data_IF_778971083443
#
_entry.id   IF_778971083443
#
_cell.length_a   1.000
_cell.length_b   1.000
_cell.length_c   1.000
_cell.angle_alpha   90.00
_cell.angle_beta   90.00
_cell.angle_gamma   90.00
#
_symmetry.space_group_name_H-M   'P 1'
#
loop_
_entity.id
_entity.type
_entity.pdbx_description
1 polymer ?
#
# COMPACT_ATOMS: atom_id res chain seq x y z
N UNK A 1 -6.56 -20.87 -27.62
CA UNK A 1 -5.97 -19.88 -27.96
C UNK A 1 -5.71 -19.22 -26.11
N UNK A 2 -4.52 -19.39 -26.06
CA UNK A 2 -4.39 -18.48 -24.39
C UNK A 2 -4.51 -17.08 -24.72
N UNK A 3 -5.59 -16.92 -24.23
CA UNK A 3 -5.65 -15.45 -23.86
C UNK A 3 -4.65 -14.80 -23.76
N UNK A 4 -3.91 -13.66 -24.39
CA UNK A 4 -2.52 -12.87 -24.21
C UNK A 4 -2.96 -12.46 -22.79
N UNK A 5 -2.03 -12.84 -21.83
CA UNK A 5 -2.37 -12.01 -20.23
C UNK A 5 -1.80 -10.75 -20.50
N UNK A 6 -2.04 -9.63 -20.51
CA UNK A 6 -1.66 -8.32 -20.42
C UNK A 6 -0.63 -8.50 -19.05
N UNK A 7 0.77 -8.43 -19.63
CA UNK A 7 1.72 -8.03 -18.75
C UNK A 7 2.54 -6.81 -17.84
N UNK A 8 1.99 -7.01 -16.91
CA UNK A 8 2.81 -6.21 -15.90
C UNK A 8 3.74 -6.57 -15.29
N UNK A 9 4.65 -5.57 -14.77
CA UNK A 9 5.85 -6.11 -13.80
C UNK A 9 5.65 -5.05 -13.08
N UNK A 10 6.14 -5.83 -11.48
CA UNK A 10 6.32 -5.14 -10.57
C UNK A 10 7.63 -5.28 -10.26
N UNK A 11 8.74 -3.92 -9.83
CA UNK A 11 9.73 -3.48 -9.66
C UNK A 11 9.68 -2.09 -8.56
N UNK A 12 10.84 -2.32 -7.66
CA UNK A 12 11.23 -1.29 -6.91
C UNK A 12 11.13 0.23 -7.17
N UNK A 13 10.90 1.14 -6.82
CA UNK A 13 10.82 2.40 -7.18
C UNK A 13 12.29 2.98 -7.08
N UNK A 14 12.51 3.74 -8.51
CA UNK A 14 13.28 4.84 -8.34
C UNK A 14 13.31 5.80 -8.64
N UNK A 15 13.86 7.14 -8.62
CA UNK A 15 13.77 8.74 -8.34
C UNK A 15 13.67 8.91 -9.60
N UNK A 16 13.52 8.24 -10.31
CA UNK A 16 12.82 8.54 -11.80
C UNK A 16 11.54 8.29 -12.23
N UNK A 17 10.84 7.40 -11.37
CA UNK A 17 9.61 7.31 -11.24
C UNK A 17 8.71 8.43 -10.17
N UNK A 18 9.65 9.23 -9.80
CA UNK A 18 8.80 10.20 -8.75
C UNK A 18 7.42 11.10 -9.46
N UNK A 19 7.80 11.65 -10.38
CA UNK A 19 6.42 12.28 -11.12
C UNK A 19 5.35 11.23 -11.39
N UNK A 20 5.65 9.96 -11.82
CA UNK A 20 4.49 9.23 -12.40
C UNK A 20 3.90 8.66 -11.25
N UNK A 21 4.10 8.76 -10.08
CA UNK A 21 4.02 8.24 -8.63
C UNK A 21 2.97 9.29 -7.97
N UNK A 22 3.97 10.44 -8.04
CA UNK A 22 3.15 11.73 -7.43
C UNK A 22 1.78 11.90 -8.25
N UNK A 23 1.82 11.65 -9.71
CA UNK A 23 0.86 11.69 -10.68
C UNK A 23 -0.49 10.66 -10.06
N UNK A 24 -0.47 9.62 -10.03
CA UNK A 24 -0.84 8.13 -9.71
C UNK A 24 -1.51 8.79 -8.16
N UNK A 25 -0.96 9.96 -7.11
CA UNK A 25 -1.40 9.60 -6.02
C UNK A 25 -2.10 11.03 -6.05
N UNK A 26 -2.17 12.13 -6.90
CA UNK A 26 -2.49 12.79 -7.12
C UNK A 26 -4.38 12.81 -7.77
N UNK A 27 -4.19 11.41 -8.78
CA UNK A 27 -5.54 11.15 -10.02
C UNK A 27 -6.21 10.54 -8.96
N UNK A 28 -5.59 9.52 -7.97
CA UNK A 28 -6.35 8.22 -7.15
C UNK A 28 -6.87 8.66 -6.12
N UNK A 29 -6.26 9.36 -5.39
CA UNK A 29 -6.28 9.17 -3.89
C UNK A 29 -6.10 11.28 -3.35
N UNK A 30 -7.16 11.44 -2.37
CA UNK A 30 -7.17 12.78 -2.14
C UNK A 30 -6.21 13.08 -0.77
N UNK A 31 -5.73 12.14 -0.66
CA UNK A 31 -4.52 12.33 0.44
C UNK A 31 -3.07 12.35 -0.19
N UNK A 32 -2.98 13.64 -0.57
CA UNK A 32 -1.32 13.92 -1.55
C UNK A 32 -0.51 14.42 -0.51
N UNK A 33 0.44 13.94 -0.73
CA UNK A 33 1.68 13.79 -0.41
C UNK A 33 3.01 14.66 -1.38
N UNK A 34 3.91 15.34 -0.55
CA UNK A 34 5.05 16.70 -1.26
C UNK A 34 5.71 15.29 -1.99
N UNK A 35 6.73 15.64 -2.44
CA UNK A 35 8.00 14.87 -3.32
C UNK A 35 9.04 14.85 -1.91
N UNK A 36 9.25 15.63 -1.02
CA UNK A 36 10.02 15.18 -0.22
C UNK A 36 9.66 13.87 0.51
N UNK A 37 8.16 13.60 1.28
CA UNK A 37 7.77 12.82 1.54
C UNK A 37 8.08 10.92 0.71
N UNK A 38 7.76 11.44 -0.44
CA UNK A 38 7.65 10.44 -1.44
C UNK A 38 9.52 10.05 -1.58
N UNK A 39 10.06 10.82 -1.46
CA UNK A 39 11.44 10.76 -1.45
C UNK A 39 12.34 10.33 0.20
N UNK A 40 11.72 10.41 1.48
CA UNK A 40 12.07 10.33 2.41
C UNK A 40 12.25 8.85 2.53
N UNK A 41 11.00 8.20 2.24
CA UNK A 41 9.92 6.76 2.75
C UNK A 41 11.13 5.70 1.54
N UNK A 42 11.69 6.82 -0.05
CA UNK A 42 12.14 5.70 -0.42
C UNK A 42 13.73 5.90 0.22
N UNK A 43 14.11 6.73 0.61
CA UNK A 43 15.88 6.53 1.00
C UNK A 43 15.79 5.36 2.15
N UNK A 44 14.82 5.67 3.44
CA UNK A 44 14.59 4.97 4.38
C UNK A 44 14.26 3.57 3.96
N UNK A 45 13.11 2.98 3.43
CA UNK A 45 12.68 1.43 3.02
C UNK A 45 12.84 1.42 1.67
N UNK A 46 13.73 1.64 0.71
CA UNK A 46 13.42 1.02 -0.59
C UNK A 46 13.20 -0.43 -1.08
N UNK A 47 13.69 -1.33 -0.40
CA UNK A 47 12.14 -2.71 -0.74
C UNK A 47 11.18 -2.54 -0.67
N UNK A 48 10.25 -1.67 0.24
CA UNK A 48 9.17 -1.51 0.54
C UNK A 48 8.29 -0.36 -0.29
N UNK A 49 9.28 -0.05 -1.59
CA UNK A 49 8.73 1.51 -2.23
C UNK A 49 8.65 0.35 -3.22
N UNK A 50 7.46 0.06 -3.98
CA UNK A 50 7.16 -0.98 -5.23
C UNK A 50 6.41 -0.14 -6.48
N UNK A 51 6.22 -0.52 -7.35
CA UNK A 51 5.62 0.38 -8.87
C UNK A 51 5.30 -0.67 -9.86
N UNK A 52 4.60 -1.01 -10.34
CA UNK A 52 3.91 -1.77 -11.28
C UNK A 52 3.74 -1.20 -12.15
N UNK A 53 4.55 -1.65 -13.70
CA UNK A 53 5.03 -0.85 -14.82
C UNK A 53 4.12 -2.31 -16.04
N UNK A 54 2.94 -1.20 -16.57
CA UNK A 54 3.34 -1.86 -17.89
C UNK A 54 3.39 -0.96 -19.20
N UNK A 55 4.25 -1.44 -20.59
CA UNK A 55 4.51 -0.99 -21.62
C UNK A 55 5.04 -0.07 -21.60
N UNK A 56 6.29 0.34 -20.46
CA UNK A 56 7.12 0.95 -19.97
C UNK A 56 6.58 2.27 -19.23
N UNK A 57 5.42 2.12 -18.26
CA UNK A 57 4.87 3.42 -18.30
C UNK A 57 4.45 2.73 -16.77
N UNK A 58 4.51 3.44 -15.21
CA UNK A 58 4.46 3.35 -14.34
C UNK A 58 2.76 3.50 -13.84
N UNK A 59 2.07 2.62 -13.81
CA UNK A 59 0.36 2.44 -13.80
C UNK A 59 -0.19 2.10 -12.36
N UNK A 60 0.79 2.21 -11.43
CA UNK A 60 0.46 1.60 -9.87
C UNK A 60 1.36 1.81 -9.07
N UNK A 61 1.26 2.09 -7.66
CA UNK A 61 2.54 1.77 -6.74
C UNK A 61 2.02 1.28 -5.47
N UNK A 62 2.67 0.89 -4.31
CA UNK A 62 3.06 0.96 -3.13
C UNK A 62 4.12 1.66 -2.61
N UNK A 63 3.85 2.51 -1.19
CA UNK A 63 4.48 2.74 -0.22
C UNK A 63 4.49 2.91 0.94
N UNK A 64 5.73 2.32 1.71
CA UNK A 64 5.16 1.31 3.11
C UNK A 64 6.35 2.26 3.77
N UNK A 65 6.30 1.73 5.38
CA UNK A 65 7.12 2.30 6.36
C UNK A 65 7.24 1.52 7.15
N UNK A 66 8.63 1.28 7.65
CA UNK A 66 8.62 0.64 9.24
C UNK A 66 8.06 1.38 10.90
N UNK A 67 7.55 0.75 11.16
CA UNK A 67 7.55 1.50 12.64
C UNK A 67 7.32 0.45 13.67
N UNK A 68 7.47 1.29 14.89
CA UNK A 68 7.84 0.49 16.06
C UNK A 68 6.52 0.87 17.08
N UNK A 69 5.95 -0.09 17.58
CA UNK A 69 4.25 0.42 18.34
C UNK A 69 3.95 -0.97 18.75
N UNK A 70 2.50 -0.66 19.62
CA UNK A 70 1.81 -1.83 20.18
C UNK A 70 1.24 -2.82 19.09
N UNK A 71 1.07 -4.00 19.38
CA UNK A 71 0.71 -5.01 18.20
C UNK A 71 -0.92 -4.69 18.76
N UNK A 72 -1.42 -4.63 17.14
CA UNK A 72 -2.84 -4.74 16.65
C UNK A 72 -3.50 -5.98 17.06
N UNK A 73 -2.87 -6.82 17.13
CA UNK A 73 -3.21 -8.75 17.19
C UNK A 73 -3.22 -9.02 18.36
N UNK A 74 -3.08 -8.37 19.52
CA UNK A 74 -3.16 -8.96 20.88
C UNK A 74 -1.71 -9.40 21.38
N UNK A 75 -0.84 -9.59 20.76
CA UNK A 75 0.61 -9.60 21.25
C UNK A 75 0.92 -8.78 22.24
N UNK A 76 1.98 -9.10 23.16
CA UNK A 76 2.58 -8.17 23.98
C UNK A 76 3.67 -7.31 23.63
N UNK A 77 4.05 -6.30 24.41
CA UNK A 77 4.84 -5.22 24.11
C UNK A 77 4.79 -4.29 22.78
N UNK A 78 6.26 -4.02 22.73
CA UNK A 78 6.39 -3.39 20.91
C UNK A 78 7.05 -4.35 20.10
N UNK A 79 6.39 -4.18 18.57
CA UNK A 79 6.65 -4.95 17.77
C UNK A 79 6.65 -4.19 16.73
N UNK A 80 7.58 -4.40 15.51
CA UNK A 80 8.10 -4.11 14.57
C UNK A 80 6.40 -4.37 13.55
N UNK A 81 6.27 -3.07 13.05
CA UNK A 81 5.23 -3.07 12.35
C UNK A 81 5.50 -2.27 10.81
N UNK A 82 4.59 -2.94 9.54
CA UNK A 82 4.88 -2.56 8.81
C UNK A 82 3.54 -1.67 8.09
N UNK A 83 3.73 -0.01 7.51
CA UNK A 83 2.67 0.59 7.23
C UNK A 83 2.34 0.36 6.16
N UNK A 84 1.46 0.31 5.52
CA UNK A 84 1.00 0.51 3.68
C UNK A 84 0.53 1.97 3.81
N UNK A 85 1.39 3.04 3.61
CA UNK A 85 0.94 4.13 3.98
C UNK A 85 0.21 4.78 2.50
N UNK A 86 0.83 4.43 1.70
CA UNK A 86 -0.47 4.76 0.21
C UNK A 86 0.05 3.35 -1.02
N UNK A 87 -1.60 3.04 -1.32
CA UNK A 87 -1.14 1.97 -2.32
C UNK A 87 -2.40 2.97 -3.50
N UNK A 88 -1.91 2.71 -4.78
CA UNK A 88 -3.34 3.33 -6.17
C UNK A 88 -2.52 2.53 -7.42
N UNK A 89 -3.62 2.33 -8.08
CA UNK A 89 -3.99 1.31 -9.68
C UNK A 89 -4.13 2.78 -10.48
N UNK A 90 -4.27 3.13 -11.21
CA UNK A 90 -4.63 4.21 -12.17
C UNK A 90 -6.22 3.08 -12.79
N UNK A 91 -7.02 4.10 -13.07
CA UNK A 91 -8.68 3.30 -13.09
C UNK A 91 -8.06 2.41 -14.18
N UNK A 92 -8.18 2.48 -15.47
CA UNK A 92 -7.91 1.94 -16.88
C UNK A 92 -7.16 0.56 -16.05
N UNK A 93 -6.35 0.50 -15.10
CA UNK A 93 -5.23 -0.73 -15.23
C UNK A 93 -5.68 -1.78 -13.83
N UNK A 94 -7.31 -1.30 -13.19
CA UNK A 94 -7.79 -1.89 -11.58
C UNK A 94 -8.16 -3.27 -12.63
N UNK A 95 -8.66 -3.75 -11.43
CA UNK A 95 -9.76 -4.94 -11.63
C UNK A 95 -8.69 -6.45 -12.50
N UNK A 96 -7.67 -6.23 -12.46
CA UNK A 96 -6.26 -7.41 -13.04
C UNK A 96 -5.48 -7.73 -12.08
N UNK A 97 -5.68 -7.33 -10.50
CA UNK A 97 -5.23 -8.14 -9.47
C UNK A 97 -3.74 -7.30 -9.31
N UNK A 98 -3.44 -5.98 -10.19
CA UNK A 98 -2.42 -5.21 -9.69
C UNK A 98 -2.13 -5.13 -7.81
N UNK A 99 -3.48 -4.20 -7.54
CA UNK A 99 -3.38 -3.97 -6.61
C UNK A 99 -3.06 -4.87 -5.23
N UNK A 100 -3.87 -6.27 -5.46
CA UNK A 100 -3.24 -7.53 -4.41
C UNK A 100 -1.96 -7.51 -4.69
N UNK A 101 -1.29 -7.93 -6.01
CA UNK A 101 0.06 -8.16 -6.18
C UNK A 101 0.78 -7.28 -5.76
N UNK A 102 0.84 -5.50 -5.81
CA UNK A 102 1.48 -4.45 -4.99
C UNK A 102 1.68 -4.80 -3.21
N UNK A 103 0.62 -5.09 -2.49
CA UNK A 103 0.41 -5.28 -1.21
C UNK A 103 1.22 -6.71 -0.86
N UNK A 104 0.67 -7.62 -1.29
CA UNK A 104 1.97 -8.98 -1.47
C UNK A 104 3.34 -8.97 -1.74
N UNK A 105 3.42 -7.97 -2.41
CA UNK A 105 4.82 -7.83 -2.67
C UNK A 105 5.50 -6.84 -1.73
N UNK A 106 5.17 -6.25 -0.91
CA UNK A 106 5.04 -4.99 0.25
C UNK A 106 5.04 -5.79 1.10
N UNK A 107 4.13 -6.90 1.47
CA UNK A 107 4.45 -7.86 2.99
C UNK A 107 5.71 -8.39 2.79
N UNK A 108 6.21 -9.17 1.63
CA UNK A 108 7.12 -10.42 1.67
C UNK A 108 8.92 -8.94 1.66
N UNK A 109 8.52 -7.75 1.18
CA UNK A 109 9.44 -6.94 1.58
C UNK A 109 9.45 -6.45 3.19
N UNK A 110 8.44 -6.31 4.03
CA UNK A 110 8.45 -5.68 5.03
C UNK A 110 8.99 -7.04 6.11
N UNK A 111 9.04 -8.21 5.76
CA UNK A 111 9.43 -9.40 6.21
C UNK A 111 11.21 -8.96 5.89
N UNK A 112 11.52 -8.15 5.75
CA UNK A 112 13.69 -8.27 5.30
C UNK A 112 13.44 -7.20 6.00
N UNK A 113 12.79 -6.43 6.49
CA UNK A 113 12.81 -5.72 8.04
C UNK A 113 12.33 -5.78 8.93
N UNK A 114 12.07 -7.12 9.56
CA UNK A 114 11.67 -8.24 10.39
C UNK A 114 10.69 -7.44 10.79
N UNK A 115 9.67 -7.08 10.02
CA UNK A 115 8.44 -6.50 10.28
C UNK A 115 7.58 -7.73 10.43
N UNK A 116 6.83 -7.70 11.87
CA UNK A 116 6.10 -8.90 12.43
C UNK A 116 4.47 -8.77 12.51
N UNK A 117 4.04 -7.61 11.82
CA UNK A 117 2.86 -7.29 10.97
C UNK A 117 2.68 -6.10 10.28
N UNK A 118 1.48 -5.77 9.36
CA UNK A 118 1.49 -4.99 8.21
C UNK A 118 -0.36 -4.68 8.47
N UNK A 119 -0.19 -3.43 8.44
CA UNK A 119 -1.19 -2.59 9.04
C UNK A 119 -1.69 -1.71 8.18
N UNK A 120 -2.90 -1.32 7.77
CA UNK A 120 -3.59 0.02 6.37
C UNK A 120 -4.06 0.59 7.04
N UNK A 121 -4.58 1.98 6.96
CA UNK A 121 -5.67 2.39 6.92
C UNK A 121 -7.13 2.30 5.70
N UNK A 122 -7.99 2.40 5.66
CA UNK A 122 -8.89 2.27 4.51
C UNK A 122 -10.68 2.77 5.05
N UNK A 123 -10.93 3.74 4.08
CA UNK A 123 -12.05 4.43 3.87
C UNK A 123 -13.60 3.45 4.82
N UNK A 124 -14.17 3.68 5.18
CA UNK A 124 -15.32 2.83 5.84
C UNK A 124 -16.52 2.65 4.88
N UNK A 125 -16.08 3.54 3.87
CA UNK A 125 -17.32 3.28 2.61
C UNK A 125 -16.16 2.42 1.35
N UNK A 126 -14.86 2.26 1.08
CA UNK A 126 -14.39 1.55 0.32
C UNK A 126 -14.57 0.08 0.63
N UNK A 127 -16.05 -0.24 -0.11
CA UNK A 127 -16.28 -2.11 0.15
C UNK A 127 -15.34 -2.58 -0.79
N UNK A 128 -15.04 -2.48 -2.09
CA UNK A 128 -13.82 -2.84 -2.55
C UNK A 128 -12.73 -3.51 -2.28
N UNK A 129 -12.34 -2.00 -1.42
CA UNK A 129 -10.73 -1.97 -0.97
C UNK A 129 -10.88 -3.08 0.38
N UNK A 130 -12.11 -2.99 1.26
CA UNK A 130 -12.01 -3.60 1.87
C UNK A 130 -12.14 -5.30 2.02
N UNK A 131 -12.92 -5.56 0.88
CA UNK A 131 -13.09 -7.03 0.42
C UNK A 131 -11.40 -7.48 0.03
N UNK A 132 -11.17 -6.53 -0.70
CA UNK A 132 -9.48 -6.60 -1.00
C UNK A 132 -8.19 -7.66 -0.04
N UNK A 133 -8.34 -6.32 1.05
CA UNK A 133 -7.58 -6.47 2.18
C UNK A 133 -7.97 -7.95 2.96
N UNK A 134 -9.28 -8.26 3.14
CA UNK A 134 -10.63 -9.39 4.08
C UNK A 134 -9.35 -10.39 3.02
N UNK A 135 -9.61 -10.21 1.73
CA UNK A 135 -8.86 -11.44 0.77
C UNK A 135 -7.69 -11.68 1.07
N UNK A 136 -6.97 -10.90 1.44
CA UNK A 136 -5.47 -10.95 1.21
C UNK A 136 -4.99 -11.04 3.12
N UNK A 137 -5.57 -11.55 4.09
CA UNK A 137 -5.96 -11.95 5.28
C UNK A 137 -5.74 -10.91 6.77
N UNK A 138 -6.44 -9.77 5.84
CA UNK A 138 -6.33 -8.22 6.70
C UNK A 138 -7.77 -8.82 7.82
N UNK A 139 -7.60 -8.11 8.95
CA UNK A 139 -9.02 -8.13 9.65
C UNK A 139 -9.07 -6.86 10.12
N UNK A 140 -10.28 -6.21 10.72
CA UNK A 140 -10.14 -4.97 10.92
C UNK A 140 -10.23 -4.98 12.26
N UNK A 141 -8.76 -4.13 12.85
CA UNK A 141 -8.77 -4.30 14.37
C UNK A 141 -9.02 -2.72 15.17
N UNK A 142 -8.93 -1.90 14.13
CA UNK A 142 -9.70 -0.49 14.79
C UNK A 142 -10.46 0.71 14.09
N UNK A 143 -11.85 0.89 14.06
CA UNK A 143 -12.05 2.03 13.27
C UNK A 143 -11.83 3.59 14.03
N UNK A 144 -11.07 4.40 13.28
CA UNK A 144 -10.68 5.95 13.71
C UNK A 144 -11.86 6.61 13.13
N UNK A 145 -12.76 7.18 14.04
CA UNK A 145 -14.03 8.23 13.49
C UNK A 145 -13.51 9.43 13.10
N UNK A 146 -13.82 10.24 11.70
CA UNK A 146 -13.50 11.33 11.33
C UNK A 146 -12.13 11.21 11.36
N UNK A 147 -11.28 10.22 10.42
CA UNK A 147 -9.88 10.40 10.55
C UNK A 147 -9.41 11.01 9.20
N UNK A 148 -10.30 11.15 8.28
CA UNK A 148 -10.08 11.35 6.57
C UNK A 148 -10.67 13.73 7.06
N UNK A 149 -10.08 14.06 6.02
CA UNK A 149 -9.92 15.78 6.57
C UNK A 149 -11.80 16.15 5.92
N UNK A 150 -12.50 14.93 5.16
CA UNK A 150 -13.64 14.92 4.94
C UNK A 150 -14.60 14.43 6.24
N UNK A 151 -14.21 14.74 7.36
CA UNK A 151 -14.89 13.45 8.19
C UNK A 151 -15.41 11.97 8.08
N UNK A 152 -14.90 11.47 6.68
CA UNK A 152 -14.93 10.13 7.04
C UNK A 152 -14.25 9.32 7.93
N UNK A 153 -14.49 8.30 8.54
CA UNK A 153 -13.99 7.39 9.10
C UNK A 153 -12.97 6.36 8.77
N UNK A 154 -11.81 5.81 9.12
CA UNK A 154 -11.06 4.97 8.57
C UNK A 154 -11.24 3.15 9.36
N UNK A 155 -11.08 2.55 8.83
CA UNK A 155 -11.11 1.47 9.32
C UNK A 155 -9.37 1.21 9.43
N UNK A 156 -8.81 0.88 10.50
CA UNK A 156 -7.41 0.18 10.54
C UNK A 156 -7.71 -1.28 10.34
N UNK A 157 -6.88 -1.98 9.38
CA UNK A 157 -6.73 -3.69 9.16
C UNK A 157 -5.37 -4.31 9.30
N UNK A 158 -5.39 -5.12 9.64
CA UNK A 158 -3.96 -5.86 10.36
C UNK A 158 -3.80 -6.81 10.02
N UNK A 159 -3.00 -7.53 9.27
CA UNK A 159 -2.31 -9.00 9.17
C UNK A 159 -1.01 -9.31 9.97
N UNK A 160 -0.98 -10.61 10.34
CA UNK A 160 0.67 -10.52 10.55
C UNK A 160 1.39 -11.30 9.64
N UNK A 161 2.39 -11.10 10.04
CA UNK A 161 3.16 -11.49 9.00
C UNK A 161 4.12 -12.73 9.55
#
# INVERSE_FOLDING_TARGET
MKALQEIYNLRKFNVNDLQSVMQINRSCLPENYTDFFFIDLYRRFPEAFIVAEENDQVVGYTMCRIEVGLSGLGLSGLVKKGHVVSVAVMPQHRRRGIGEALVTKAMEAMKLYNAKQCYLEVRISNDEAIGLYKKLGFEVTRTNHAYYADGEGAHVMTRKL
#
